data_IF_725901837381
#
_entry.id   IF_725901837381
#
_cell.length_a   1.000
_cell.length_b   1.000
_cell.length_c   1.000
_cell.angle_alpha   90.00
_cell.angle_beta   90.00
_cell.angle_gamma   90.00
#
_symmetry.space_group_name_H-M   'P 1'
#
loop_
_entity.id
_entity.type
_entity.pdbx_description
1 polymer ?
#
# COMPACT_ATOMS: atom_id res chain seq x y z
N UNK A 1 5.77 -20.31 -13.35
CA UNK A 1 5.16 -18.68 -14.10
C UNK A 1 3.54 -19.02 -14.05
N UNK A 2 2.58 -18.22 -13.72
CA UNK A 2 1.09 -18.47 -13.36
C UNK A 2 0.92 -18.25 -15.12
N UNK A 3 -0.59 -18.94 -15.31
CA UNK A 3 -1.18 -18.66 -16.42
C UNK A 3 -1.66 -17.50 -16.13
N UNK A 4 -1.22 -16.67 -17.84
CA UNK A 4 -2.17 -15.58 -17.42
C UNK A 4 -3.58 -14.86 -17.05
N UNK A 5 -4.31 -15.91 -17.63
CA UNK A 5 -5.69 -15.90 -16.36
C UNK A 5 -5.51 -15.50 -14.90
N UNK A 6 -4.81 -16.08 -14.53
CA UNK A 6 -5.08 -16.70 -12.84
C UNK A 6 -3.99 -14.87 -12.79
N UNK A 7 -3.08 -14.27 -13.13
CA UNK A 7 -2.21 -13.24 -13.33
C UNK A 7 -3.56 -12.30 -13.23
N UNK A 8 -4.32 -12.28 -14.02
CA UNK A 8 -5.22 -10.74 -14.54
C UNK A 8 -5.84 -10.90 -13.21
N UNK A 9 -7.09 -11.87 -13.25
CA UNK A 9 -7.92 -11.98 -11.76
C UNK A 9 -6.99 -12.08 -10.43
N UNK A 10 -6.07 -12.18 -10.17
CA UNK A 10 -5.17 -12.07 -8.85
C UNK A 10 -4.87 -10.24 -8.95
N UNK A 11 -4.45 -9.74 -10.21
CA UNK A 11 -4.10 -7.90 -10.36
C UNK A 11 -5.83 -7.59 -9.76
N UNK A 12 -6.34 -8.15 -10.49
CA UNK A 12 -7.94 -7.36 -10.49
C UNK A 12 -8.37 -7.57 -8.86
N UNK A 13 -8.01 -8.84 -8.45
CA UNK A 13 -8.58 -8.62 -7.01
C UNK A 13 -7.95 -7.78 -5.95
N UNK A 14 -6.31 -7.89 -6.11
CA UNK A 14 -5.82 -6.65 -5.70
C UNK A 14 -6.18 -5.11 -5.69
N UNK A 15 -6.77 -4.90 -7.36
CA UNK A 15 -7.41 -3.41 -7.15
C UNK A 15 -8.11 -3.29 -6.55
N UNK A 16 -8.99 -3.89 -6.35
CA UNK A 16 -10.58 -3.81 -6.12
C UNK A 16 -10.32 -3.84 -4.02
N UNK A 17 -9.17 -4.62 -3.37
CA UNK A 17 -8.87 -4.52 -2.48
C UNK A 17 -8.02 -2.81 -2.46
N UNK A 18 -7.28 -2.84 -3.37
CA UNK A 18 -6.77 -1.45 -2.99
C UNK A 18 -7.40 -0.21 -2.63
N UNK A 19 -8.66 -0.54 -4.35
CA UNK A 19 -9.33 1.06 -4.21
C UNK A 19 -10.46 0.79 -2.59
N UNK A 20 -10.50 -0.11 -2.56
CA UNK A 20 -11.68 -0.32 -0.78
C UNK A 20 -10.82 0.19 0.43
N UNK A 21 -9.90 -0.77 0.45
CA UNK A 21 -8.82 -0.47 1.97
C UNK A 21 -7.56 0.11 1.85
N UNK A 22 -7.04 0.29 0.56
CA UNK A 22 -5.50 0.80 0.60
C UNK A 22 -4.37 0.19 1.07
N UNK A 23 -4.25 0.54 3.10
CA UNK A 23 -3.52 -0.50 3.80
C UNK A 23 -3.51 -1.55 3.16
N UNK A 24 -1.48 -2.19 3.38
CA UNK A 24 -1.14 -3.51 2.72
C UNK A 24 -1.09 -3.47 1.16
N UNK A 25 -1.70 -2.55 0.59
CA UNK A 25 -2.42 -3.27 -1.31
C UNK A 25 -0.28 -3.09 -1.29
N UNK A 26 0.61 -2.27 -1.08
CA UNK A 26 2.16 -2.60 -1.52
C UNK A 26 2.49 -3.58 -1.27
N UNK A 27 2.49 -4.43 -0.04
CA UNK A 27 2.63 -5.95 0.20
C UNK A 27 2.43 -6.85 -0.52
N UNK A 28 0.40 -7.20 -1.24
CA UNK A 28 0.22 -7.55 -1.76
C UNK A 28 0.52 -7.47 -3.25
N UNK A 29 1.02 -6.16 -3.49
CA UNK A 29 1.12 -6.32 -4.87
C UNK A 29 3.10 -6.76 -5.02
N UNK A 30 4.10 -6.51 -4.38
CA UNK A 30 5.06 -6.99 -4.18
C UNK A 30 4.71 -8.98 -3.81
N UNK A 31 4.06 -9.35 -3.44
CA UNK A 31 4.11 -10.75 -3.53
C UNK A 31 3.43 -11.14 -4.83
N UNK A 32 2.67 -10.38 -5.62
CA UNK A 32 2.07 -10.83 -6.43
C UNK A 32 3.16 -10.67 -7.76
N UNK A 33 3.72 -9.09 -7.80
CA UNK A 33 4.98 -9.06 -8.83
C UNK A 33 5.68 -10.03 -8.73
N UNK A 34 6.22 -10.51 -7.33
CA UNK A 34 7.44 -11.71 -7.39
C UNK A 34 6.91 -13.21 -7.70
N UNK A 35 5.02 -13.41 -7.42
CA UNK A 35 4.88 -14.93 -7.65
C UNK A 35 4.95 -14.93 -9.49
N UNK A 36 4.84 -13.31 -10.44
CA UNK A 36 5.07 -13.72 -11.45
C UNK A 36 6.24 -13.44 -12.17
N UNK A 37 6.81 -13.68 -11.42
CA UNK A 37 8.39 -13.93 -11.70
C UNK A 37 9.12 -12.29 -11.87
N UNK A 38 8.98 -11.42 -11.46
CA UNK A 38 9.78 -10.20 -11.49
C UNK A 38 10.41 -10.46 -10.11
N UNK A 39 11.74 -10.91 -10.21
CA UNK A 39 13.19 -11.59 -9.37
C UNK A 39 13.57 -10.13 -8.38
N UNK A 40 13.69 -8.90 -9.78
CA UNK A 40 14.08 -7.98 -9.18
C UNK A 40 13.50 -7.13 -8.51
N UNK A 41 14.03 -7.16 -6.76
CA UNK A 41 13.33 -6.23 -5.80
C UNK A 41 13.04 -4.44 -6.17
N UNK A 42 13.77 -4.01 -6.99
CA UNK A 42 14.09 -3.26 -7.11
C UNK A 42 12.98 -2.80 -8.29
N UNK A 43 12.85 -3.57 -9.74
CA UNK A 43 11.93 -3.05 -10.31
C UNK A 43 10.53 -3.60 -9.67
N UNK A 44 10.45 -4.48 -8.68
CA UNK A 44 9.13 -5.08 -8.39
C UNK A 44 8.95 -3.70 -7.87
N UNK A 45 9.46 -3.38 -7.19
CA UNK A 45 9.09 -1.76 -6.39
C UNK A 45 8.61 -1.35 -6.83
N UNK A 46 9.29 -0.75 -8.06
CA UNK A 46 9.12 0.47 -9.27
C UNK A 46 7.52 0.08 -9.59
N UNK A 47 7.25 -1.19 -10.67
CA UNK A 47 6.09 -1.24 -10.88
C UNK A 47 5.00 -1.23 -9.52
N UNK A 48 5.11 -1.95 -8.79
CA UNK A 48 4.62 -2.12 -7.30
C UNK A 48 4.11 -0.09 -6.94
N UNK A 49 4.85 0.56 -6.89
CA UNK A 49 4.64 2.07 -6.97
C UNK A 49 3.96 2.52 -8.00
N UNK A 50 4.01 2.07 -9.41
CA UNK A 50 3.08 2.91 -10.50
C UNK A 50 1.67 2.13 -10.34
N UNK A 51 1.53 0.53 -10.17
CA UNK A 51 0.24 0.00 -9.32
C UNK A 51 -0.27 0.79 -8.42
N UNK A 52 0.27 1.03 -7.39
CA UNK A 52 -0.39 1.41 -6.46
C UNK A 52 -1.30 2.84 -7.01
N UNK A 53 -0.55 3.62 -7.27
CA UNK A 53 -0.47 4.92 -7.85
C UNK A 53 -2.11 5.00 -8.38
N UNK A 54 -1.80 4.34 -9.92
CA UNK A 54 -2.66 4.18 -10.77
C UNK A 54 -4.55 3.75 -9.70
N UNK A 55 -4.06 2.69 -9.05
CA UNK A 55 -5.34 2.22 -8.38
C UNK A 55 -5.73 3.08 -7.27
N UNK A 56 -5.15 4.27 -5.97
CA UNK A 56 -5.49 4.57 -5.40
C UNK A 56 -6.06 6.18 -6.52
N UNK A 57 -5.32 6.48 -7.26
CA UNK A 57 -6.14 7.63 -8.12
C UNK A 57 -7.12 7.48 -8.48
N UNK A 58 -7.54 6.79 -8.80
CA UNK A 58 -9.04 5.67 -9.76
C UNK A 58 -9.59 5.91 -8.38
N UNK A 59 -9.31 5.11 -7.43
CA UNK A 59 -10.15 5.12 -6.02
C UNK A 59 -10.63 7.01 -5.62
N UNK A 60 -9.43 7.21 -5.48
CA UNK A 60 -10.02 9.17 -5.39
C UNK A 60 -10.54 9.79 -6.27
N UNK A 61 -10.50 8.92 -7.23
CA UNK A 61 -11.82 9.99 -8.43
C UNK A 61 -12.99 9.38 -8.36
N UNK A 62 -12.88 8.33 -8.26
CA UNK A 62 -14.61 7.71 -7.50
C UNK A 62 -15.33 8.43 -6.34
N UNK A 63 -14.21 8.69 -5.41
CA UNK A 63 -14.71 9.36 -4.43
C UNK A 63 -14.91 11.08 -4.81
N UNK A 64 -14.12 11.30 -5.60
CA UNK A 64 -14.57 13.19 -5.88
C UNK A 64 -15.62 13.44 -6.34
N UNK A 65 -15.73 11.69 -7.84
CA UNK A 65 -17.16 11.68 -8.49
C UNK A 65 -18.83 11.89 -7.74
N UNK A 66 -18.80 11.04 -7.04
CA UNK A 66 -19.80 10.54 -5.96
C UNK A 66 -19.99 12.10 -4.67
N UNK A 67 -19.03 12.79 -4.90
CA UNK A 67 -19.49 14.19 -3.57
C UNK A 67 -19.37 13.90 -2.40
N UNK A 68 -18.78 12.59 -1.92
CA UNK A 68 -18.77 12.42 -0.54
C UNK A 68 -17.75 12.69 0.09
N UNK A 69 -16.57 13.47 0.05
CA UNK A 69 -15.25 13.82 0.52
C UNK A 69 -15.41 15.14 1.35
N UNK A 70 -15.56 14.94 2.61
CA UNK A 70 -15.28 16.13 3.46
C UNK A 70 -13.81 16.85 3.32
N UNK A 71 -13.83 17.88 2.09
CA UNK A 71 -12.36 18.75 1.65
C UNK A 71 -12.16 18.77 3.31
N UNK A 72 -11.79 19.11 3.88
CA UNK A 72 -11.30 19.71 5.46
C UNK A 72 -10.78 19.13 5.65
N UNK A 73 -11.14 18.06 6.63
CA UNK A 73 -10.62 16.96 6.76
C UNK A 73 -9.63 16.15 5.81
N UNK A 74 -10.17 15.84 4.61
CA UNK A 74 -9.10 15.25 3.52
C UNK A 74 -7.71 16.10 3.18
N UNK A 75 -7.97 16.93 2.96
CA UNK A 75 -7.01 17.74 3.38
C UNK A 75 -6.10 17.72 4.55
N UNK A 76 -6.39 18.03 5.37
CA UNK A 76 -5.34 17.55 7.00
C UNK A 76 -5.14 15.89 6.55
N UNK A 77 -6.13 14.81 6.44
CA UNK A 77 -5.47 14.00 5.90
C UNK A 77 -4.23 13.35 5.31
N UNK A 78 -3.98 14.09 3.80
CA UNK A 78 -3.21 14.47 2.64
C UNK A 78 -1.64 14.57 3.13
N UNK A 79 -1.70 15.81 3.79
CA UNK A 79 -1.12 16.62 4.39
C UNK A 79 -0.17 15.62 5.17
N UNK A 80 -1.25 14.91 6.01
CA UNK A 80 -0.45 14.18 7.15
C UNK A 80 0.50 13.04 6.72
N UNK A 81 -0.40 12.37 5.79
CA UNK A 81 0.22 10.75 5.35
C UNK A 81 1.25 11.44 3.75
N UNK A 82 1.38 12.69 3.50
CA UNK A 82 2.44 12.98 2.55
C UNK A 82 3.50 13.11 3.48
N UNK A 83 3.49 14.05 4.60
CA UNK A 83 4.68 14.14 5.33
C UNK A 83 5.09 12.69 6.34
N UNK A 84 4.09 12.19 7.02
CA UNK A 84 4.48 11.09 7.41
C UNK A 84 5.10 9.44 6.93
N UNK A 85 4.45 9.53 5.46
CA UNK A 85 5.11 9.11 4.66
C UNK A 85 6.37 9.14 4.33
N UNK A 86 6.72 10.56 3.84
CA UNK A 86 8.46 10.86 3.19
C UNK A 86 8.91 10.47 4.59
N UNK A 87 9.00 11.65 5.88
CA UNK A 87 9.57 11.58 6.96
C UNK A 87 9.72 10.01 7.38
N UNK A 88 8.58 8.93 7.78
CA UNK A 88 8.41 7.91 7.85
C UNK A 88 9.44 7.06 7.30
N UNK A 89 9.70 7.19 6.00
CA UNK A 89 10.59 6.10 5.06
C UNK A 89 12.16 7.29 5.36
N UNK A 90 12.38 8.44 5.53
CA UNK A 90 13.06 8.83 6.04
C UNK A 90 14.32 8.23 6.78
N UNK A 91 13.69 8.27 7.82
CA UNK A 91 13.83 7.90 9.56
C UNK A 91 14.03 6.19 9.20
N UNK A 92 13.06 5.16 8.52
CA UNK A 92 13.60 4.11 8.66
C UNK A 92 14.81 3.64 8.05
N UNK A 93 15.31 4.47 7.38
CA UNK A 93 16.87 4.15 6.67
C UNK A 93 17.88 4.60 7.79
N UNK A 94 17.67 4.93 8.55
CA UNK A 94 18.75 5.32 9.37
C UNK A 94 18.42 4.01 11.31
N UNK A 95 17.82 3.34 10.83
CA UNK A 95 17.48 2.53 11.92
C UNK A 95 17.42 1.22 11.02
N UNK A 96 18.43 0.50 12.92
CA UNK A 96 18.52 -0.73 12.07
C UNK A 96 16.93 -2.01 11.98
N UNK A 97 17.55 -2.45 10.56
CA UNK A 97 16.43 -2.99 10.22
C UNK A 97 16.01 -4.35 11.81
N UNK A 98 16.64 -5.12 12.29
CA UNK A 98 15.98 -5.85 13.34
C UNK A 98 15.28 -5.20 14.18
N UNK A 99 15.65 -4.00 14.78
CA UNK A 99 14.56 -2.70 15.42
C UNK A 99 13.51 -2.76 15.12
N UNK A 100 13.24 -1.85 13.82
CA UNK A 100 12.74 -1.40 13.33
C UNK A 100 10.96 -2.36 12.75
N UNK A 101 11.93 -3.91 12.23
CA UNK A 101 11.13 -4.62 12.31
C UNK A 101 10.35 -5.48 13.65
N UNK A 102 11.30 -5.50 14.43
CA UNK A 102 10.69 -6.05 16.04
C UNK A 102 9.58 -4.38 16.27
N UNK A 103 9.41 -3.23 15.99
CA UNK A 103 8.73 -2.17 16.06
C UNK A 103 7.12 -2.52 15.59
N UNK A 104 7.30 -2.76 14.10
CA UNK A 104 6.18 -3.14 13.46
C UNK A 104 5.59 -4.26 13.72
N UNK A 105 6.12 -5.09 14.29
CA UNK A 105 5.79 -6.46 14.99
C UNK A 105 5.17 -5.88 16.49
N UNK A 106 5.67 -5.57 17.44
CA UNK A 106 5.17 -4.89 18.30
C UNK A 106 3.58 -4.33 18.26
N UNK A 107 3.56 -3.27 17.34
CA UNK A 107 2.84 -1.96 16.98
C UNK A 107 1.55 -3.47 16.44
N UNK A 108 2.13 -4.35 15.36
CA UNK A 108 1.04 -5.25 15.06
C UNK A 108 -0.23 -5.93 16.30
N UNK A 109 1.09 -6.61 16.73
CA UNK A 109 0.01 -7.42 18.08
C UNK A 109 -0.67 -6.35 19.01
N UNK A 110 0.15 -5.05 19.49
CA UNK A 110 -0.72 -4.58 19.75
C UNK A 110 -2.26 -4.17 19.85
N UNK A 111 -1.85 -3.62 18.09
CA UNK A 111 -3.13 -3.34 17.29
C UNK A 111 -4.68 -4.46 17.42
N UNK A 112 -3.86 -5.32 17.22
CA UNK A 112 -4.53 -6.96 17.48
C UNK A 112 -5.65 -7.11 18.44
N UNK A 113 -4.49 -6.95 19.32
CA UNK A 113 -4.81 -7.23 21.03
C UNK A 113 -6.00 -5.78 21.43
N UNK A 114 -5.91 -4.89 20.82
CA UNK A 114 -6.57 -3.65 20.93
C UNK A 114 -7.75 -3.60 20.57
N UNK A 115 -8.13 -4.27 19.41
CA UNK A 115 -9.36 -4.07 18.41
C UNK A 115 -10.15 -5.15 18.12
N UNK A 116 -9.33 -6.57 18.82
CA UNK A 116 -10.15 -8.26 18.79
C UNK A 116 -9.97 -8.72 20.48
#
# INVERSE_FOLDING_TARGET
>A
MLPRPVIFATDLLVAIYGGYFGAGLGILLMAVLTLIGLSDVNEANAVKNALATIVSSLAVTVFIATGIIAWGPAFSVLVGAIAGGYLGARFARWINPTILRGIVIAVGFGLTWFYF
#
